data_IF_900904029907
#
_entry.id   IF_900904029907
#
_cell.length_a   1.000
_cell.length_b   1.000
_cell.length_c   1.000
_cell.angle_alpha   90.00
_cell.angle_beta   90.00
_cell.angle_gamma   90.00
#
_symmetry.space_group_name_H-M   'P 1'
#
loop_
_entity.id
_entity.type
_entity.pdbx_description
1 polymer ?
#
# COMPACT_ATOMS: atom_id res chain seq x y z
N UNK A 1 -8.10 5.62 15.30
CA UNK A 1 -6.74 6.32 15.27
C UNK A 1 -7.48 6.28 13.39
N UNK A 2 -7.34 7.92 13.22
CA UNK A 2 -7.49 8.37 11.83
C UNK A 2 -6.79 7.74 10.80
N UNK A 3 -7.29 7.43 10.09
CA UNK A 3 -6.44 6.26 8.84
C UNK A 3 -5.32 7.20 8.36
N UNK A 4 -5.25 8.42 8.19
CA UNK A 4 -3.84 9.29 7.91
C UNK A 4 -2.83 8.90 8.72
N UNK A 5 -3.45 8.76 9.87
CA UNK A 5 -2.64 8.88 10.92
C UNK A 5 -1.66 7.24 10.89
N UNK A 6 -2.42 6.20 11.06
CA UNK A 6 -2.25 4.88 10.85
C UNK A 6 -1.33 4.77 9.26
N UNK A 7 -1.65 5.79 8.56
CA UNK A 7 -0.68 5.15 7.57
C UNK A 7 0.64 5.79 7.84
N UNK A 8 0.70 6.92 8.34
CA UNK A 8 1.69 7.76 8.74
C UNK A 8 2.93 6.48 9.47
N UNK A 9 2.34 5.97 10.65
CA UNK A 9 2.51 4.91 11.52
C UNK A 9 3.19 3.18 10.61
N UNK A 10 2.41 3.30 9.68
CA UNK A 10 2.99 1.96 8.73
C UNK A 10 4.04 2.24 8.39
N UNK A 11 4.29 3.86 7.14
CA UNK A 11 5.38 4.39 6.74
C UNK A 11 6.95 4.43 7.60
N UNK A 12 6.56 4.73 8.74
CA UNK A 12 8.22 4.77 9.76
C UNK A 12 8.13 3.17 10.22
N UNK A 13 7.23 2.37 10.76
CA UNK A 13 7.44 0.59 10.54
C UNK A 13 8.78 0.26 9.18
N UNK A 14 7.85 0.92 8.38
CA UNK A 14 9.02 0.24 6.97
C UNK A 14 10.37 0.63 6.67
N UNK A 15 10.01 2.24 7.36
CA UNK A 15 11.53 3.14 6.54
C UNK A 15 12.13 2.70 7.82
N UNK A 16 11.97 2.27 9.36
CA UNK A 16 12.51 1.15 9.84
C UNK A 16 13.36 -0.21 9.79
N UNK A 17 12.80 -0.52 9.11
CA UNK A 17 13.41 -1.77 8.28
C UNK A 17 14.23 -1.55 7.19
N UNK A 18 14.53 -0.17 7.13
CA UNK A 18 15.41 0.21 5.60
C UNK A 18 15.12 0.00 4.41
N UNK A 19 13.28 0.29 4.52
CA UNK A 19 12.33 0.47 3.09
C UNK A 19 12.65 1.79 2.54
N UNK A 20 12.54 2.55 1.81
CA UNK A 20 12.63 3.49 0.50
C UNK A 20 10.95 3.68 0.31
N UNK A 21 10.15 4.72 1.05
CA UNK A 21 8.65 4.56 1.29
C UNK A 21 8.42 5.69 0.08
N UNK A 22 6.83 5.77 -0.42
CA UNK A 22 6.93 6.69 -1.43
C UNK A 22 5.23 6.65 -0.68
N UNK A 23 4.85 7.74 -0.66
CA UNK A 23 3.39 7.63 -0.59
C UNK A 23 2.65 8.39 -1.44
N UNK A 24 1.54 7.55 -2.26
CA UNK A 24 0.86 7.75 -3.75
C UNK A 24 -0.18 8.99 -3.59
N UNK A 25 -0.12 10.15 -4.01
CA UNK A 25 -1.00 10.97 -3.34
C UNK A 25 -1.60 11.55 -4.87
N UNK A 26 -1.68 11.14 -5.74
CA UNK A 26 -2.30 11.35 -7.26
C UNK A 26 -1.49 10.50 -7.94
N UNK A 27 -2.36 10.01 -8.98
CA UNK A 27 -1.77 8.82 -9.89
C UNK A 27 -2.69 9.00 -11.22
N UNK A 28 -2.76 8.49 -11.85
CA UNK A 28 -3.11 8.20 -13.30
C UNK A 28 -4.57 7.04 -13.19
N UNK A 29 -4.00 6.42 -12.59
CA UNK A 29 -5.18 5.10 -12.45
C UNK A 29 -5.67 5.22 -10.65
N UNK A 30 -6.96 5.51 -10.80
CA UNK A 30 -7.97 5.69 -9.83
C UNK A 30 -7.64 4.14 -9.18
N UNK A 31 -7.93 4.28 -7.95
CA UNK A 31 -8.09 3.22 -6.75
C UNK A 31 -6.53 2.39 -6.74
N UNK A 32 -5.89 3.09 -6.68
CA UNK A 32 -4.36 2.25 -6.77
C UNK A 32 -3.84 2.19 -5.31
N UNK A 33 -3.20 1.56 -5.26
CA UNK A 33 -2.47 1.14 -3.53
C UNK A 33 -2.10 2.71 -3.00
N UNK A 34 -2.24 2.81 -1.76
CA UNK A 34 -1.36 4.08 -1.42
C UNK A 34 0.16 4.31 -0.58
N UNK A 35 0.69 3.30 -0.92
CA UNK A 35 2.40 3.01 -0.44
C UNK A 35 2.80 2.60 -1.47
N UNK A 36 4.09 2.63 -1.77
CA UNK A 36 5.31 1.97 -2.29
C UNK A 36 6.33 1.67 -1.64
N UNK A 37 7.06 0.52 -1.15
CA UNK A 37 8.09 0.66 -0.13
C UNK A 37 9.36 -0.36 -1.08
N UNK A 38 10.05 0.85 -1.17
CA UNK A 38 11.20 -0.12 -2.10
C UNK A 38 12.54 -0.60 -1.00
N UNK A 39 12.93 -1.49 -1.64
CA UNK A 39 14.67 -1.94 -1.29
C UNK A 39 15.59 -2.11 -2.50
N UNK A 40 16.71 -2.19 -1.86
CA UNK A 40 17.39 -2.34 -3.19
C UNK A 40 17.34 -4.23 -3.51
N UNK A 41 17.40 -4.76 -4.42
CA UNK A 41 17.39 -6.00 -4.98
C UNK A 41 16.14 -6.63 -3.98
N UNK A 42 14.93 -6.25 -3.87
CA UNK A 42 14.20 -6.68 -3.54
C UNK A 42 12.65 -6.63 -4.07
N UNK A 43 12.33 -6.82 -4.43
CA UNK A 43 10.86 -6.42 -5.55
C UNK A 43 10.02 -5.51 -4.54
N UNK A 44 9.52 -4.81 -5.27
CA UNK A 44 8.82 -3.30 -4.62
C UNK A 44 7.51 -4.15 -3.79
N UNK A 45 7.15 -3.53 -2.82
CA UNK A 45 5.56 -3.53 -1.85
C UNK A 45 4.84 -2.89 -2.34
N UNK A 46 4.04 -3.35 -2.70
CA UNK A 46 2.47 -2.18 -2.71
C UNK A 46 1.78 -2.26 -1.48
N UNK A 47 1.59 -1.37 -0.71
CA UNK A 47 0.58 -1.62 0.25
C UNK A 47 -0.70 -0.61 -0.05
N UNK A 48 -2.07 -1.11 0.56
CA UNK A 48 -2.94 -0.65 1.18
C UNK A 48 -3.79 -0.05 2.27
N UNK A 49 -3.85 1.15 2.62
CA UNK A 49 -4.01 0.75 4.11
C UNK A 49 -5.34 1.33 4.67
N UNK A 50 -5.86 0.53 5.76
CA UNK A 50 -7.10 0.20 5.82
C UNK A 50 -7.35 0.61 6.75
N UNK A 51 -8.55 1.53 7.67
CA UNK A 51 -9.29 1.70 8.77
C UNK A 51 -9.91 0.26 8.96
N UNK A 52 -9.88 0.29 10.22
CA UNK A 52 -10.70 -0.89 10.91
C UNK A 52 -11.97 -1.61 10.28
N UNK A 53 -12.72 -0.89 9.98
CA UNK A 53 -14.33 -1.02 9.42
C UNK A 53 -14.13 -0.26 7.68
N UNK A 54 -13.58 0.01 7.18
CA UNK A 54 -13.47 0.53 5.82
C UNK A 54 -13.09 -0.53 5.23
N UNK A 55 -14.12 -0.67 4.10
CA UNK A 55 -14.35 -2.26 3.13
C UNK A 55 -13.46 -1.41 2.28
N UNK A 56 -12.37 -2.27 1.13
CA UNK A 56 -11.97 -2.35 0.11
C UNK A 56 -12.72 -2.05 -1.21
N UNK A 57 -12.55 -1.17 -1.84
CA UNK A 57 -13.75 -0.69 -2.79
C UNK A 57 -13.11 -1.80 -3.90
N UNK A 58 -14.21 -2.01 -4.83
CA UNK A 58 -13.97 -3.19 -6.13
C UNK A 58 -12.93 -2.78 -6.98
N UNK A 59 -12.62 -1.43 -7.25
CA UNK A 59 -11.94 -0.44 -8.30
C UNK A 59 -10.53 -0.88 -7.27
N UNK A 60 -10.53 -0.85 -5.97
CA UNK A 60 -8.93 -0.96 -5.50
C UNK A 60 -8.32 -2.60 -5.59
N UNK A 61 -9.91 -3.46 -5.39
CA UNK A 61 -9.44 -4.84 -5.74
C UNK A 61 -9.12 -5.36 -6.77
N UNK A 62 -9.29 -4.46 -8.29
CA UNK A 62 -8.94 -4.42 -9.21
C UNK A 62 -7.78 -3.84 -9.73
N UNK A 63 -7.20 -3.21 -8.96
CA UNK A 63 -5.56 -2.74 -9.21
C UNK A 63 -4.81 -3.48 -8.71
N UNK A 64 -5.24 -4.18 -7.47
CA UNK A 64 -4.20 -4.98 -6.43
C UNK A 64 -4.42 -6.09 -7.25
N UNK A 65 -5.10 -6.95 -8.14
CA UNK A 65 -5.22 -7.91 -9.28
C UNK A 65 -4.78 -7.91 -10.02
N UNK A 66 -4.46 -6.66 -10.87
CA UNK A 66 -4.10 -5.68 -11.85
C UNK A 66 -2.50 -5.59 -11.93
N UNK A 67 -1.69 -5.62 -10.61
CA UNK A 67 -0.46 -5.71 -9.85
C UNK A 67 0.08 -6.96 -10.44
N UNK A 68 -0.97 -8.16 -9.79
CA UNK A 68 -0.15 -9.51 -9.48
C UNK A 68 -0.22 -10.04 -10.77
N UNK A 69 -1.19 -9.57 -11.60
CA UNK A 69 -1.61 -10.10 -12.99
C UNK A 69 0.26 -9.82 -13.52
N UNK A 70 0.36 -8.26 -13.26
CA UNK A 70 2.11 -8.01 -13.95
C UNK A 70 2.86 -8.88 -13.40
N UNK A 71 2.90 -9.22 -12.17
CA UNK A 71 4.20 -10.20 -11.81
C UNK A 71 4.44 -9.86 -10.28
N UNK A 72 3.80 -9.05 -9.86
CA UNK A 72 4.21 -8.49 -8.74
C UNK A 72 3.66 -8.86 -7.30
N UNK A 73 4.02 -9.85 -6.93
CA UNK A 73 3.73 -10.59 -5.64
C UNK A 73 3.50 -10.04 -4.41
N UNK A 74 4.33 -8.89 -3.77
CA UNK A 74 3.98 -8.28 -2.82
C UNK A 74 2.86 -7.11 -3.18
N UNK A 75 1.47 -7.39 -2.71
CA UNK A 75 0.52 -6.52 -2.86
C UNK A 75 -0.66 -6.85 -1.84
N UNK A 76 -0.09 -5.56 -0.65
CA UNK A 76 -0.93 -5.96 0.59
C UNK A 76 -1.81 -4.83 1.11
N UNK A 77 -2.73 -5.59 1.84
CA UNK A 77 -3.65 -4.58 2.41
C UNK A 77 -3.52 -4.52 3.76
N UNK A 78 -3.03 -3.30 4.55
CA UNK A 78 -2.69 -3.54 5.88
C UNK A 78 -3.89 -2.93 6.55
N UNK A 79 -4.42 -3.29 7.10
CA UNK A 79 -5.67 -2.72 8.11
C UNK A 79 -5.34 -2.85 9.66
N UNK A 80 -5.93 -1.44 10.25
CA UNK A 80 -5.99 -1.12 11.90
C UNK A 80 -6.66 -2.29 12.40
N UNK A 81 -5.48 -3.05 13.66
CA UNK A 81 -6.35 -4.05 14.01
C UNK A 81 -7.17 -3.39 15.49
#
# INVERSE_FOLDING_TARGET
>A
MPESKFQKKIIKEYEAKGYYVIKLVRTNKNGTMDLIALKPKEEPIFIEVKGKTTPQSALQKYRADELKSLGFSNVLLIREQ
#
